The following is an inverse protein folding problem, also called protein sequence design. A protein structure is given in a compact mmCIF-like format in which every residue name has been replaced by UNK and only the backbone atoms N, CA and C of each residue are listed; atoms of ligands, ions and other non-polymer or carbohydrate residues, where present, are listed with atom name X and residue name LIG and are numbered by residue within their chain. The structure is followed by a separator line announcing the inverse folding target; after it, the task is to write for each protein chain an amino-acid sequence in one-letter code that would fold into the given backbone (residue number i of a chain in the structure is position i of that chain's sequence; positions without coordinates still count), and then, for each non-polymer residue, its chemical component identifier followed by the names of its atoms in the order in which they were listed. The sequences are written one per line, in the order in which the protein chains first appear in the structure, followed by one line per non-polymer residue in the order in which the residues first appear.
data_IF_575492580712
#
_entry.id   IF_575492580712
#
_cell.length_a   1.000
_cell.length_b   1.000
_cell.length_c   1.000
_cell.angle_alpha   90.00
_cell.angle_beta   90.00
_cell.angle_gamma   90.00
#
_symmetry.space_group_name_H-M   'P 1'
#
loop_
_entity.id
_entity.type
_entity.pdbx_description
1 polymer ?
#
# COMPACT_ATOMS: atom_id res chain seq x y z
N UNK A 1 -18.65 -3.74 18.79
CA UNK A 1 -17.81 -3.70 17.38
C UNK A 1 -16.47 -3.74 17.14
N UNK A 2 -15.55 -4.14 16.48
CA UNK A 2 -14.45 -4.16 16.20
C UNK A 2 -13.83 -3.07 16.00
N UNK A 3 -12.62 -2.47 16.32
CA UNK A 3 -12.35 -1.44 15.70
C UNK A 3 -10.64 -1.06 15.55
N UNK A 4 -9.78 0.08 15.00
CA UNK A 4 -8.87 -0.05 14.74
C UNK A 4 -7.73 -0.53 16.05
N UNK A 5 -8.16 -0.19 17.03
CA UNK A 5 -7.05 -0.26 18.33
C UNK A 5 -7.26 -1.92 18.23
N UNK A 6 -8.25 -2.63 19.00
CA UNK A 6 -8.42 -4.21 18.64
C UNK A 6 -7.64 -4.43 17.73
N UNK A 7 -7.85 -4.27 16.55
CA UNK A 7 -6.79 -5.40 15.52
C UNK A 7 -5.51 -4.93 15.70
N UNK A 8 -5.04 -3.67 16.18
CA UNK A 8 -3.76 -3.38 16.20
C UNK A 8 -2.74 -4.04 17.25
N UNK A 9 -3.76 -4.32 18.60
CA UNK A 9 -3.41 -4.77 19.58
C UNK A 9 -3.41 -6.47 19.61
N UNK A 10 -4.41 -7.17 18.32
CA UNK A 10 -4.80 -8.37 18.88
C UNK A 10 -3.94 -9.05 17.59
N UNK A 11 -2.84 -8.39 16.68
CA UNK A 11 -2.28 -8.77 15.08
C UNK A 11 -0.91 -7.95 15.82
N UNK A 12 -0.54 -7.29 17.02
CA UNK A 12 0.70 -6.88 17.24
C UNK A 12 1.11 -6.25 16.04
N UNK A 13 0.23 -5.19 15.51
CA UNK A 13 0.92 -4.04 14.41
C UNK A 13 2.05 -2.95 14.81
N UNK A 14 2.75 -2.74 14.51
CA UNK A 14 3.54 -1.25 14.41
C UNK A 14 3.39 -0.90 13.61
N UNK A 15 3.76 0.86 13.65
CA UNK A 15 3.74 1.56 12.90
C UNK A 15 4.58 1.26 11.40
N UNK A 16 4.30 1.72 10.44
CA UNK A 16 4.76 1.82 9.32
C UNK A 16 5.31 3.08 8.64
N UNK A 17 7.26 2.78 8.09
CA UNK A 17 7.29 4.15 7.80
C UNK A 17 6.48 4.74 6.51
N UNK A 18 5.86 4.30 5.65
CA UNK A 18 4.70 4.81 4.82
C UNK A 18 3.78 5.52 5.47
N UNK A 19 3.29 5.39 6.72
CA UNK A 19 2.15 5.52 7.33
C UNK A 19 0.90 4.43 7.76
N UNK A 20 0.25 4.48 8.75
CA UNK A 20 -0.49 3.75 9.43
C UNK A 20 0.16 2.52 10.01
N UNK A 21 -0.28 1.41 10.00
CA UNK A 21 0.36 0.30 10.80
C UNK A 21 0.19 -1.07 9.92
N UNK A 22 1.54 -2.21 10.47
CA UNK A 22 1.55 -3.37 9.98
C UNK A 22 2.52 -4.46 10.57
N UNK A 23 2.23 -5.25 9.75
CA UNK A 23 3.40 -6.59 10.48
C UNK A 23 3.42 -8.23 9.59
N UNK A 24 4.60 -7.92 9.21
CA UNK A 24 4.82 -9.25 8.40
C UNK A 24 4.17 -10.65 9.15
N UNK A 25 3.65 -11.43 8.17
CA UNK A 25 3.22 -12.22 8.71
C UNK A 25 3.44 -14.01 8.00
N UNK A 26 4.05 -13.40 6.70
CA UNK A 26 4.90 -14.45 6.04
C UNK A 26 6.08 -13.92 5.12
N UNK A 27 7.07 -14.49 5.07
CA UNK A 27 8.25 -14.50 3.95
C UNK A 27 8.43 -16.54 3.55
N UNK A 28 8.62 -16.19 2.63
CA UNK A 28 9.16 -17.75 1.99
C UNK A 28 10.69 -18.05 2.35
N UNK A 29 10.70 -19.52 2.37
CA UNK A 29 12.11 -19.95 2.87
C UNK A 29 13.08 -19.91 1.76
N UNK A 30 12.31 -20.49 0.27
CA UNK A 30 12.67 -20.16 -0.85
C UNK A 30 12.83 -18.66 -1.39
N UNK A 31 13.91 -18.92 -2.18
CA UNK A 31 14.56 -17.88 -2.81
C UNK A 31 14.80 -18.16 -4.59
N UNK A 32 14.13 -16.56 -5.07
CA UNK A 32 14.54 -16.34 -6.56
C UNK A 32 15.08 -14.93 -7.01
N UNK A 33 15.90 -15.29 -8.06
CA UNK A 33 16.55 -13.57 -8.42
C UNK A 33 15.63 -12.42 -9.17
N UNK A 34 15.71 -11.50 -8.32
CA UNK A 34 14.74 -10.38 -8.85
C UNK A 34 15.11 -10.02 -9.93
N UNK A 35 14.11 -9.84 -11.02
CA UNK A 35 13.76 -9.45 -12.24
C UNK A 35 14.93 -8.52 -13.29
N UNK A 36 14.99 -7.60 -12.16
CA UNK A 36 15.20 -6.03 -12.43
C UNK A 36 17.43 -6.30 -12.02
N UNK A 37 17.79 -6.14 -11.26
CA UNK A 37 19.00 -6.16 -10.69
C UNK A 37 19.54 -7.77 -10.01
N UNK A 38 19.04 -9.17 -10.33
CA UNK A 38 19.79 -9.97 -10.07
C UNK A 38 20.05 -10.11 -8.67
N UNK A 39 19.58 -9.84 -7.85
CA UNK A 39 19.20 -9.97 -6.32
C UNK A 39 18.66 -10.89 -6.16
N UNK A 40 19.06 -12.15 -5.09
CA UNK A 40 17.77 -12.72 -4.56
C UNK A 40 16.60 -12.22 -3.79
N UNK A 41 15.83 -12.40 -3.54
CA UNK A 41 14.50 -12.17 -2.82
C UNK A 41 14.06 -13.53 -2.73
N UNK A 42 13.00 -13.27 -1.34
CA UNK A 42 12.15 -14.79 -0.87
C UNK A 42 11.08 -14.65 -2.17
N UNK A 43 10.62 -15.66 -2.28
CA UNK A 43 9.35 -15.71 -3.67
C UNK A 43 8.72 -14.82 -3.04
N UNK A 44 8.17 -14.78 -2.11
CA UNK A 44 7.30 -13.73 -1.29
C UNK A 44 6.88 -13.42 0.50
N UNK A 45 6.43 -12.59 0.37
CA UNK A 45 6.35 -11.84 1.37
C UNK A 45 4.64 -11.65 1.61
N UNK A 46 4.33 -11.21 2.94
CA UNK A 46 3.39 -11.34 3.08
C UNK A 46 2.90 -10.11 4.74
N UNK A 47 2.09 -9.32 4.49
CA UNK A 47 1.81 -8.16 5.68
C UNK A 47 0.38 -8.42 6.25
N UNK A 48 0.13 -7.96 7.25
CA UNK A 48 -1.22 -7.11 7.72
C UNK A 48 -0.72 -5.65 8.02
N UNK A 49 -1.63 -4.91 6.99
CA UNK A 49 -2.00 -3.15 7.04
C UNK A 49 -3.24 -2.92 7.62
N UNK A 50 -2.90 -1.50 7.90
CA UNK A 50 -4.07 -0.88 8.88
C UNK A 50 -3.85 0.21 8.12
N UNK A 51 -5.01 1.11 8.09
CA UNK A 51 -5.32 2.81 7.82
C UNK A 51 -6.18 2.53 9.14
N UNK A 52 -6.03 3.78 9.87
CA UNK A 52 -7.05 4.60 10.60
C UNK A 52 -7.31 6.04 10.73
N UNK A 53 -8.33 6.58 11.06
CA UNK A 53 -8.55 8.19 11.00
C UNK A 53 -7.91 8.45 10.04
N UNK A 54 -7.04 9.91 9.99
CA UNK A 54 -6.30 10.89 8.87
C UNK A 54 -4.73 10.04 8.78
N UNK A 55 -4.40 8.77 9.05
CA UNK A 55 -3.44 7.81 8.40
C UNK A 55 -3.60 7.81 7.05
N UNK A 56 -2.49 8.60 6.86
CA UNK A 56 -2.31 8.00 4.70
C UNK A 56 -1.18 7.16 4.57
N UNK A 57 -1.13 6.06 4.16
CA UNK A 57 -0.29 5.44 3.15
C UNK A 57 0.16 6.33 1.75
N UNK A 58 1.53 7.01 2.09
CA UNK A 58 2.23 7.98 1.38
C UNK A 58 2.03 7.38 -0.05
N UNK A 59 2.43 8.38 -1.04
CA UNK A 59 2.95 7.97 -2.63
C UNK A 59 4.22 7.12 -2.53
N UNK A 60 4.63 5.57 -2.66
CA UNK A 60 5.67 5.20 -2.91
C UNK A 60 5.49 3.94 -4.23
N UNK A 61 6.36 3.55 -4.48
CA UNK A 61 6.59 2.39 -5.10
C UNK A 61 7.60 1.22 -5.29
N UNK A 62 6.90 -0.03 -5.79
CA UNK A 62 7.75 -1.18 -5.56
C UNK A 62 8.68 -1.51 -6.67
N UNK A 63 9.79 -2.28 -6.97
CA UNK A 63 10.01 -2.92 -8.10
C UNK A 63 9.04 -4.40 -8.25
N UNK A 64 8.29 -4.97 -7.77
CA UNK A 64 7.63 -5.97 -7.40
C UNK A 64 6.38 -5.34 -7.89
N UNK A 65 5.39 -6.74 -8.26
CA UNK A 65 4.09 -6.42 -7.99
C UNK A 65 3.42 -6.63 -6.33
N UNK A 66 2.57 -5.51 -6.15
CA UNK A 66 1.84 -6.20 -4.49
C UNK A 66 0.27 -6.49 -5.09
N UNK A 67 -0.11 -7.13 -4.03
CA UNK A 67 -1.97 -7.90 -4.30
C UNK A 67 -2.05 -7.15 -2.77
N UNK A 68 -3.22 -6.34 -2.53
CA UNK A 68 -4.05 -5.73 -1.20
C UNK A 68 -5.21 -6.86 -1.39
N UNK A 69 -5.41 -7.44 -0.20
CA UNK A 69 -7.05 -8.05 0.02
C UNK A 69 -7.71 -7.58 1.43
N UNK A 70 -8.38 -6.93 1.30
CA UNK A 70 -9.74 -6.47 2.19
C UNK A 70 -9.84 -7.48 3.63
N UNK A 71 -10.09 -7.16 3.93
CA UNK A 71 -10.36 -7.54 5.70
C UNK A 71 -11.76 -6.87 6.27
N UNK A 72 -11.36 -5.91 7.07
CA UNK A 72 -12.29 -5.59 7.38
C UNK A 72 -12.60 -3.92 7.90
N UNK A 73 -13.41 -3.53 7.84
CA UNK A 73 -13.34 -1.95 8.20
C UNK A 73 -13.95 -1.56 7.37
N UNK A 74 -14.09 0.13 6.93
CA UNK A 74 -14.59 1.17 6.00
C UNK A 74 -14.20 0.34 4.48
N UNK A 75 -13.05 0.36 4.45
CA UNK A 75 -12.45 -0.06 3.10
C UNK A 75 -11.07 1.28 2.84
N UNK A 76 -10.90 0.88 1.97
CA UNK A 76 -9.58 1.95 1.12
C UNK A 76 -9.77 2.88 0.08
N UNK A 77 -9.35 3.85 -0.23
CA UNK A 77 -9.00 4.43 -1.61
C UNK A 77 -7.81 4.49 -1.81
N UNK A 78 -7.65 4.02 -3.19
CA UNK A 78 -6.47 3.75 -3.43
C UNK A 78 -5.54 4.36 -4.89
N UNK A 79 -5.14 5.20 -5.27
CA UNK A 79 -4.73 6.00 -5.48
C UNK A 79 -3.46 5.60 -6.37
N UNK A 80 -3.41 5.21 -7.99
CA UNK A 80 -1.96 4.91 -8.82
C UNK A 80 -2.34 5.17 -9.95
N UNK A 81 -0.81 5.45 -9.96
CA UNK A 81 -0.28 5.88 -11.51
C UNK A 81 0.30 4.88 -11.98
N UNK A 82 -0.45 4.20 -13.05
CA UNK A 82 0.46 3.17 -13.78
C UNK A 82 0.99 3.69 -15.46
N UNK A 83 2.11 3.60 -15.56
CA UNK A 83 2.52 3.85 -16.88
C UNK A 83 1.62 5.39 -17.27
N UNK A 84 2.21 6.56 -16.52
CA UNK A 84 1.78 7.83 -16.32
C UNK A 84 0.04 7.85 -16.66
N UNK A 85 -0.84 6.69 -16.44
CA UNK A 85 -2.33 7.14 -16.03
C UNK A 85 -2.53 6.84 -14.81
N UNK A 86 -3.75 7.56 -14.72
CA UNK A 86 -3.88 7.65 -13.26
C UNK A 86 -5.42 6.97 -12.96
N UNK A 87 -5.18 6.35 -11.84
CA UNK A 87 -6.81 5.64 -11.78
C UNK A 87 -6.78 5.17 -10.33
N UNK A 88 -8.07 5.01 -9.59
CA UNK A 88 -7.94 4.62 -8.25
C UNK A 88 -9.38 3.65 -8.16
N UNK A 89 -8.93 3.04 -7.21
CA UNK A 89 -9.45 1.82 -6.29
C UNK A 89 -10.15 2.49 -5.27
N UNK A 90 -11.50 1.19 -4.79
CA UNK A 90 -12.21 1.28 -3.63
C UNK A 90 -11.90 0.06 -2.99
N UNK A 91 -11.11 -0.29 -2.13
CA UNK A 91 -10.89 -1.63 -1.53
C UNK A 91 -11.81 -2.06 -0.87
N UNK A 92 -12.75 -2.48 -0.59
CA UNK A 92 -13.97 -3.04 -0.06
C UNK A 92 -14.91 -3.68 -0.21
N UNK A 93 -16.00 -3.81 0.86
CA UNK A 93 -16.81 -4.81 0.66
C UNK A 93 -18.37 -4.44 -0.10
N UNK A 94 -18.07 -2.69 -0.60
CA UNK A 94 -19.34 -2.13 -1.25
C UNK A 94 -19.15 -3.19 -2.94
N UNK A 95 -20.87 -3.07 -3.19
CA UNK A 95 -20.66 -3.60 -4.41
C UNK A 95 -20.11 -2.91 -5.71
N UNK A 96 -19.90 -1.70 -5.18
CA UNK A 96 -18.94 -1.03 -6.10
C UNK A 96 -17.69 -0.79 -6.23
N UNK A 97 -16.97 -1.13 -5.30
CA UNK A 97 -15.63 -1.62 -4.67
C UNK A 97 -15.12 -2.97 -5.12
N UNK A 98 -13.83 -3.52 -4.50
CA UNK A 98 -13.16 -4.53 -4.82
C UNK A 98 -12.73 -5.52 -3.54
N UNK A 99 -12.62 -6.24 -3.52
CA UNK A 99 -12.10 -7.03 -2.37
C UNK A 99 -10.61 -7.21 -2.43
N UNK A 100 -9.87 -7.25 -3.66
CA UNK A 100 -8.56 -7.43 -3.90
C UNK A 100 -8.50 -5.91 -5.37
N UNK A 101 -7.06 -5.51 -5.14
CA UNK A 101 -6.83 -4.85 -6.33
C UNK A 101 -5.14 -5.22 -6.10
N UNK A 102 -4.74 -5.21 -7.13
CA UNK A 102 -3.02 -4.97 -8.01
C UNK A 102 -2.49 -4.13 -7.98
N UNK A 103 -1.70 -3.81 -7.24
CA UNK A 103 -0.44 -2.55 -7.93
C UNK A 103 0.74 -3.19 -8.49
N UNK A 104 0.86 -2.85 -9.85
CA UNK A 104 1.86 -3.39 -10.67
C UNK A 104 2.95 -2.81 -10.28
N UNK A 105 4.33 -3.37 -10.21
CA UNK A 105 5.25 -3.17 -10.06
C UNK A 105 5.72 -1.77 -10.83
N UNK A 106 6.03 -0.97 -10.04
CA UNK A 106 6.54 0.52 -10.93
C UNK A 106 5.39 1.50 -10.82
N UNK A 107 4.60 1.10 -10.68
CA UNK A 107 3.02 1.78 -10.36
C UNK A 107 3.41 3.05 -8.90
N UNK A 108 3.08 4.20 -9.05
CA UNK A 108 3.38 4.92 -7.79
C UNK A 108 1.74 5.09 -7.09
N UNK A 109 1.74 4.67 -6.17
CA UNK A 109 -0.01 4.69 -5.31
C UNK A 109 0.47 5.31 -3.74
N UNK A 110 -0.34 5.32 -3.67
CA UNK A 110 -0.84 5.60 -2.55
C UNK A 110 -2.66 5.38 -1.74
N UNK A 111 -2.56 5.43 -0.53
CA UNK A 111 -3.67 4.84 -0.13
C UNK A 111 -4.47 5.70 1.27
N UNK A 112 -5.36 5.56 1.42
CA UNK A 112 -6.45 6.35 3.04
C UNK A 112 -7.67 5.43 2.89
N UNK A 113 -8.20 5.41 4.45
CA UNK A 113 -9.35 5.04 4.90
C UNK A 113 -10.48 6.00 4.69
N UNK A 114 -11.65 5.25 3.85
CA UNK A 114 -12.98 6.07 3.47
C UNK A 114 -13.77 6.82 4.62
N UNK A 115 -13.70 7.88 4.77
CA UNK A 115 -14.59 8.67 5.77
C UNK A 115 -13.68 9.20 6.73
N UNK A 116 -12.53 9.03 7.06
CA UNK A 116 -11.53 9.82 7.94
C UNK A 116 -12.12 9.51 9.37
N UNK A 117 -13.25 8.56 9.71
CA UNK A 117 -13.77 8.39 10.99
C UNK A 117 -13.67 6.88 11.28
N UNK A 118 -12.69 6.19 10.61
CA UNK A 118 -13.15 4.95 10.39
C UNK A 118 -11.72 4.30 10.55
N UNK A 119 -11.60 2.70 9.88
CA UNK A 119 -10.24 2.23 9.82
C UNK A 119 -10.47 1.12 8.72
N UNK A 120 -9.42 1.01 7.76
CA UNK A 120 -9.31 -0.56 7.22
C UNK A 120 -8.21 -1.87 7.33
N UNK A 121 -8.72 -2.43 7.60
CA UNK A 121 -7.94 -4.11 7.73
C UNK A 121 -7.71 -4.18 6.32
N UNK A 122 -6.05 -4.85 6.04
CA UNK A 122 -6.18 -5.36 4.57
C UNK A 122 -4.86 -6.55 5.10
N UNK A 123 -4.62 -7.50 3.72
CA UNK A 123 -3.59 -8.40 4.06
C UNK A 123 -2.84 -7.87 2.46
N UNK A 124 -1.46 -7.60 2.67
CA UNK A 124 -0.80 -7.30 1.46
C UNK A 124 0.28 -8.86 0.81
N UNK A 125 0.65 -8.59 -0.32
CA UNK A 125 1.58 -9.57 -0.89
C UNK A 125 2.51 -9.24 -1.98
N UNK A 126 4.00 -9.11 -1.76
CA UNK A 126 4.66 -8.71 -2.31
C UNK A 126 5.16 -10.20 -3.29
N UNK A 127 5.80 -10.44 -4.53
CA UNK A 127 6.13 -11.52 -5.33
C UNK A 127 6.81 -10.52 -6.49
N UNK A 128 8.28 -10.78 -6.62
CA UNK A 128 9.11 -11.12 -5.76
C UNK A 128 8.93 -10.34 -4.35
N UNK A 129 9.36 -11.29 -2.99
CA UNK A 129 9.07 -10.88 -1.70
C UNK A 129 9.66 -9.61 -1.71
N UNK A 130 9.07 -8.17 -0.76
CA UNK A 130 9.42 -7.50 -0.26
C UNK A 130 10.86 -7.22 0.37
N UNK A 131 11.86 -6.16 0.06
CA UNK A 131 13.01 -5.79 0.51
C UNK A 131 12.79 -4.02 0.59
N UNK A 132 13.43 -3.30 1.56
CA UNK A 132 13.57 -1.87 1.83
C UNK A 132 14.25 -1.75 0.37
N UNK A 133 15.21 -2.45 -0.05
CA UNK A 133 16.21 -1.75 -1.15
C UNK A 133 15.12 -1.35 -2.28
N UNK A 134 14.05 -2.17 -2.56
CA UNK A 134 13.43 -1.94 -3.72
C UNK A 134 11.95 -1.22 -3.19
N UNK A 135 11.96 -0.38 -2.53
CA UNK A 135 11.23 0.63 -1.89
C UNK A 135 11.29 1.54 -1.91
N UNK A 136 10.77 2.57 -2.37
CA UNK A 136 10.76 4.06 -2.73
C UNK A 136 9.57 5.54 -2.39
N UNK A 137 9.74 5.74 -1.27
CA UNK A 137 8.96 7.00 -0.47
C UNK A 137 9.36 8.13 -1.84
N UNK A 138 8.07 8.41 -2.37
CA UNK A 138 8.06 9.37 -3.21
C UNK A 138 8.20 10.83 -3.26
N UNK A 139 9.04 11.78 -3.46
CA UNK A 139 8.90 13.54 -3.28
C UNK A 139 7.84 14.07 -4.12
N UNK A 140 7.19 15.54 -3.25
CA UNK A 140 6.30 15.94 -3.60
C UNK A 140 6.56 16.45 -5.13
N UNK A 141 7.81 16.96 -5.27
CA UNK A 141 8.41 17.69 -6.31
C UNK A 141 8.71 16.56 -7.33
N UNK A 142 9.07 15.70 -6.85
CA UNK A 142 9.08 14.46 -8.59
C UNK A 142 7.76 14.43 -8.79
N UNK A 143 7.11 13.81 -7.76
CA UNK A 143 6.01 13.96 -8.50
C UNK A 143 4.54 14.59 -9.02
N UNK A 144 4.83 16.11 -8.53
CA UNK A 144 4.25 17.32 -8.99
C UNK A 144 5.07 16.91 -10.46
N UNK A 145 6.44 17.27 -10.52
CA UNK A 145 6.84 17.74 -12.44
C UNK A 145 6.45 16.37 -12.94
N UNK A 146 5.91 15.20 -12.89
CA UNK A 146 5.93 14.33 -13.64
C UNK A 146 3.95 14.15 -13.96
N UNK A 147 3.02 14.54 -12.45
CA UNK A 147 1.90 14.61 -12.71
C UNK A 147 1.26 15.90 -12.23
N UNK A 148 1.85 17.13 -13.27
CA UNK A 148 1.31 18.30 -12.74
C UNK A 148 -0.40 18.81 -12.77
N UNK A 149 -1.29 17.91 -13.47
CA UNK A 149 -2.69 17.94 -13.32
C UNK A 149 -3.48 17.25 -12.09
N UNK A 150 -1.99 16.67 -11.58
CA UNK A 150 -3.10 15.84 -10.42
C UNK A 150 -2.42 17.05 -8.50
N UNK A 151 -2.36 17.65 -8.34
CA UNK A 151 -1.27 18.71 -7.72
C UNK A 151 -2.01 18.36 -6.42
N UNK A 152 -3.58 18.83 -6.35
CA UNK A 152 -4.05 18.58 -4.99
C UNK A 152 -3.93 17.14 -4.46
N UNK A 153 -3.79 15.67 -5.26
CA UNK A 153 -3.61 14.71 -4.68
C UNK A 153 -1.97 14.51 -4.30
N UNK A 154 -0.72 14.99 -4.66
CA UNK A 154 0.47 14.83 -4.55
C UNK A 154 0.46 15.55 -3.14
N UNK A 155 -0.03 16.73 -3.47
CA UNK A 155 0.33 17.90 -2.13
C UNK A 155 0.11 17.23 -0.83
N UNK A 156 -1.26 16.67 -0.72
CA UNK A 156 -1.92 15.81 0.49
C UNK A 156 -1.18 14.56 0.96
N UNK A 157 -0.50 13.57 -0.61
CA UNK A 157 -0.02 12.09 -0.44
C UNK A 157 1.55 11.99 -0.29
N UNK A 158 2.45 13.06 -0.84
CA UNK A 158 3.73 13.06 -0.75
C UNK A 158 4.07 13.70 0.37
N UNK A 159 4.97 13.10 1.10
CA UNK A 159 5.65 13.87 1.86
C UNK A 159 6.83 14.91 1.21
N UNK A 160 7.04 15.80 1.92
CA UNK A 160 7.88 17.24 1.57
C UNK A 160 9.62 17.02 0.78
#
# INVERSE_FOLDING_TARGET
MRNAKYWIERLNLLPHPEGGYYREVYRSGDTIGHPEHSRERNLATSIYFLLEGENISHFHELSSDELWYYHDGKGANIYVFDKGQYQSYELSKDPKGQLQVLLPAHSEFAAEVIGQDGYVLMGCVVTPGFDFEDFRLLKKKEMLEKYPGHSELIERFCME
#
